data_IF_661397439408
#
_entry.id   IF_661397439408
#
_cell.length_a   1.000
_cell.length_b   1.000
_cell.length_c   1.000
_cell.angle_alpha   90.00
_cell.angle_beta   90.00
_cell.angle_gamma   90.00
#
_symmetry.space_group_name_H-M   'P 1'
#
loop_
_entity.id
_entity.type
_entity.pdbx_description
1 polymer ?
#
# COMPACT_ATOMS: atom_id res chain seq x y z
N UNK A 1 22.32 -7.79 7.19
CA UNK A 1 23.89 -8.16 6.31
C UNK A 1 23.84 -7.91 5.08
N UNK A 2 24.74 -7.25 5.08
CA UNK A 2 25.11 -6.32 3.51
C UNK A 2 25.54 -8.13 2.31
N UNK A 3 24.68 -8.16 1.34
CA UNK A 3 24.35 -9.58 0.99
C UNK A 3 25.50 -8.87 -0.51
N UNK A 4 25.90 -9.77 -0.83
CA UNK A 4 26.52 -9.61 -2.36
C UNK A 4 25.95 -9.99 -3.40
N UNK A 5 26.02 -9.40 -4.48
CA UNK A 5 25.07 -9.30 -6.18
C UNK A 5 25.05 -10.79 -6.64
N UNK A 6 24.60 -11.45 -6.60
CA UNK A 6 24.92 -12.94 -7.15
C UNK A 6 24.21 -12.87 -8.19
N UNK A 7 24.47 -13.88 -9.12
CA UNK A 7 24.21 -14.11 -11.14
C UNK A 7 22.56 -14.77 -10.47
N UNK A 8 22.15 -14.97 -9.24
CA UNK A 8 20.61 -15.71 -9.51
C UNK A 8 19.90 -14.72 -8.80
N UNK A 9 20.89 -13.32 -8.99
CA UNK A 9 19.53 -11.79 -8.08
C UNK A 9 18.46 -11.36 -9.38
N UNK A 10 17.81 -11.34 -9.08
CA UNK A 10 16.43 -10.56 -9.94
C UNK A 10 15.69 -9.02 -9.16
N UNK A 11 15.54 -8.88 -10.19
CA UNK A 11 15.31 -7.65 -9.24
C UNK A 11 13.75 -7.83 -8.16
N UNK A 12 13.14 -8.88 -8.27
CA UNK A 12 12.11 -9.62 -7.44
C UNK A 12 12.57 -9.42 -6.34
N UNK A 13 13.48 -10.59 -6.43
CA UNK A 13 14.58 -11.38 -5.13
C UNK A 13 15.52 -11.49 -5.11
N UNK A 14 16.53 -11.79 -3.84
CA UNK A 14 17.70 -12.19 -4.23
C UNK A 14 18.22 -13.26 -3.95
N UNK A 15 19.25 -13.91 -4.78
CA UNK A 15 19.61 -15.43 -5.18
C UNK A 15 19.88 -16.04 -4.24
N UNK A 16 20.04 -17.00 -3.77
CA UNK A 16 20.28 -17.77 -2.87
C UNK A 16 21.54 -18.18 -2.68
N UNK A 17 21.98 -17.49 -1.18
CA UNK A 17 23.40 -18.25 -1.54
C UNK A 17 23.37 -19.57 -0.06
N UNK A 18 24.75 -20.36 -0.24
CA UNK A 18 24.66 -21.33 0.40
C UNK A 18 24.10 -21.81 1.34
N UNK A 19 23.34 -22.39 1.50
CA UNK A 19 22.47 -22.28 3.00
C UNK A 19 21.16 -22.04 3.38
N UNK A 20 20.43 -21.31 2.30
CA UNK A 20 19.39 -20.75 2.53
C UNK A 20 18.76 -21.80 1.85
N UNK A 21 17.25 -21.62 1.95
CA UNK A 21 16.09 -22.26 1.32
C UNK A 21 15.33 -21.82 1.24
N UNK A 22 15.05 -20.20 1.38
CA UNK A 22 14.02 -20.18 0.42
C UNK A 22 14.26 -18.32 -0.08
N UNK A 23 13.47 -17.52 -0.99
CA UNK A 23 14.01 -16.36 -1.58
C UNK A 23 13.54 -15.63 -1.01
N UNK A 24 14.11 -14.52 -0.38
CA UNK A 24 14.06 -13.33 0.45
C UNK A 24 13.51 -12.13 -0.78
N UNK A 25 12.82 -11.28 -0.46
CA UNK A 25 12.44 -9.81 -1.63
C UNK A 25 13.43 -8.97 -1.71
N UNK A 26 13.51 -8.16 -2.86
CA UNK A 26 14.72 -6.94 -2.69
C UNK A 26 13.71 -5.92 -1.79
N UNK A 27 14.36 -5.56 -1.32
CA UNK A 27 14.44 -4.22 -0.20
C UNK A 27 14.03 -3.13 -1.22
N UNK A 28 13.23 -2.01 -1.12
CA UNK A 28 13.24 -1.02 -2.16
C UNK A 28 14.46 0.20 -2.15
N UNK A 29 15.48 -0.23 -1.25
CA UNK A 29 16.55 0.63 -0.72
C UNK A 29 17.44 -0.63 -2.10
N UNK A 30 17.71 -1.78 -2.11
CA UNK A 30 18.29 -2.64 -2.91
C UNK A 30 18.03 -2.36 -4.68
N UNK A 31 16.51 -1.96 -4.48
CA UNK A 31 15.79 -1.82 -5.41
C UNK A 31 16.23 -1.07 -6.68
N UNK A 32 16.72 0.09 -5.99
CA UNK A 32 17.00 1.41 -6.91
C UNK A 32 18.54 1.44 -6.69
N UNK A 33 19.20 0.93 -5.85
CA UNK A 33 20.41 1.40 -5.50
C UNK A 33 21.68 0.27 -5.82
N UNK A 34 21.22 -0.90 -6.08
CA UNK A 34 21.89 -2.49 -6.41
C UNK A 34 21.50 -3.06 -7.82
N UNK A 35 22.56 -2.77 -8.27
CA UNK A 35 22.40 -3.40 -9.81
C UNK A 35 22.32 -4.90 -9.70
N UNK A 36 21.37 -5.28 -10.61
CA UNK A 36 21.13 -6.77 -10.82
C UNK A 36 21.25 -7.04 -12.59
N UNK A 37 22.54 -8.46 -12.09
CA UNK A 37 23.59 -8.34 -13.85
C UNK A 37 22.55 -9.38 -14.75
N UNK A 38 21.38 -10.02 -14.24
CA UNK A 38 20.13 -10.11 -15.23
C UNK A 38 19.59 -9.27 -15.89
N UNK A 39 19.10 -8.32 -14.55
CA UNK A 39 18.44 -6.87 -15.25
C UNK A 39 19.29 -5.79 -15.41
N UNK A 40 20.42 -5.78 -17.14
CA UNK A 40 20.77 -4.52 -17.36
C UNK A 40 20.46 -3.18 -17.12
N UNK A 41 19.12 -2.93 -17.59
CA UNK A 41 18.41 -1.54 -17.81
C UNK A 41 17.86 -1.41 -16.58
N UNK A 42 18.28 -1.88 -15.16
CA UNK A 42 17.92 -1.65 -14.20
C UNK A 42 16.63 -1.97 -13.74
N UNK A 43 16.37 -2.00 -12.53
CA UNK A 43 14.95 -2.46 -11.70
C UNK A 43 14.03 -1.72 -11.70
N UNK A 44 12.71 -1.78 -11.29
CA UNK A 44 11.49 -0.49 -11.34
C UNK A 44 11.32 -0.95 -9.54
N UNK A 45 11.33 0.31 -9.06
CA UNK A 45 10.01 -0.03 -7.79
C UNK A 45 8.96 0.53 -8.11
N UNK A 46 7.84 -0.41 -7.91
CA UNK A 46 6.17 -0.33 -8.61
C UNK A 46 5.86 0.45 -7.94
N UNK A 47 4.01 0.76 -8.18
CA UNK A 47 3.53 1.72 -7.64
C UNK A 47 2.83 0.79 -6.28
N UNK A 48 3.38 -0.12 -5.89
CA UNK A 48 2.77 -1.29 -4.86
C UNK A 48 4.23 -1.34 -3.81
N UNK A 49 5.01 -0.45 -4.28
CA UNK A 49 6.34 -0.31 -3.70
C UNK A 49 6.94 -2.26 -3.95
N UNK A 50 6.74 -3.30 -4.72
CA UNK A 50 7.29 -4.17 -5.30
C UNK A 50 8.33 -3.92 -6.19
N UNK A 51 9.56 -4.53 -5.97
CA UNK A 51 10.34 -4.44 -7.01
C UNK A 51 10.37 -5.35 -7.96
N UNK A 52 10.85 -5.18 -9.39
CA UNK A 52 10.26 -5.28 -10.39
C UNK A 52 11.51 -5.38 -12.26
N UNK A 53 11.27 -5.98 -13.07
CA UNK A 53 12.19 -5.36 -13.90
C UNK A 53 12.26 -4.21 -14.69
N UNK A 54 12.54 -3.14 -15.04
CA UNK A 54 12.12 -2.35 -16.13
C UNK A 54 11.22 -2.76 -17.05
N UNK A 55 10.84 -4.10 -17.69
CA UNK A 55 10.10 -4.03 -18.55
C UNK A 55 8.83 -3.76 -18.22
N UNK A 56 8.19 -3.87 -16.99
CA UNK A 56 7.16 -3.14 -16.48
C UNK A 56 6.97 -2.30 -16.06
N UNK A 57 7.79 -0.92 -16.50
CA UNK A 57 7.72 0.33 -15.72
C UNK A 57 6.97 0.58 -17.18
N UNK A 58 5.74 1.69 -16.34
CA UNK A 58 4.54 2.51 -17.06
C UNK A 58 5.65 4.07 -17.24
N UNK A 59 5.86 4.66 -18.31
CA UNK A 59 6.30 6.17 -17.60
C UNK A 59 5.10 7.10 -17.03
N UNK A 60 3.97 6.44 -17.25
CA UNK A 60 2.85 7.84 -16.73
C UNK A 60 2.64 7.57 -14.99
N UNK A 61 3.07 6.31 -14.79
CA UNK A 61 3.83 6.38 -13.04
C UNK A 61 4.66 6.83 -12.60
N UNK A 62 5.75 7.18 -13.46
CA UNK A 62 7.14 7.93 -13.22
C UNK A 62 6.74 8.81 -12.15
N UNK A 63 7.12 9.36 -11.20
CA UNK A 63 7.05 9.71 -10.15
C UNK A 63 7.47 11.12 -10.60
N UNK A 64 8.44 11.28 -11.47
CA UNK A 64 8.88 12.67 -11.85
C UNK A 64 8.04 13.80 -13.12
N UNK A 65 7.20 12.74 -13.69
CA UNK A 65 6.12 13.20 -14.47
C UNK A 65 4.77 13.00 -14.46
N UNK A 66 4.20 12.56 -13.15
CA UNK A 66 3.25 12.95 -13.00
C UNK A 66 2.52 14.31 -12.84
N UNK A 67 1.19 14.35 -13.56
CA UNK A 67 1.08 15.79 -13.48
C UNK A 67 -0.68 15.61 -13.03
N UNK A 68 -1.52 16.94 -12.97
CA UNK A 68 -2.45 17.24 -12.38
C UNK A 68 -3.05 16.35 -11.53
N UNK A 69 -3.89 15.29 -11.43
CA UNK A 69 -4.57 14.99 -10.22
C UNK A 69 -3.27 13.85 -9.19
N UNK A 70 -1.95 13.62 -9.86
CA UNK A 70 -1.53 13.13 -9.69
C UNK A 70 -0.31 13.26 -9.19
N UNK A 71 -0.05 14.67 -9.64
CA UNK A 71 1.04 15.76 -9.32
C UNK A 71 1.21 15.02 -7.59
N UNK A 72 3.32 14.92 -7.24
CA UNK A 72 3.12 14.93 -6.35
C UNK A 72 4.32 15.65 -5.82
N UNK A 73 4.72 16.57 -4.85
CA UNK A 73 5.99 16.94 -4.55
C UNK A 73 6.86 16.66 -3.65
N UNK A 74 6.94 15.54 -3.31
CA UNK A 74 7.95 14.37 -2.44
C UNK A 74 8.16 15.09 -1.05
N UNK A 75 6.72 15.84 -0.41
CA UNK A 75 7.22 16.82 0.83
C UNK A 75 6.41 16.03 1.54
N UNK A 76 7.48 15.60 2.75
CA UNK A 76 6.99 14.75 4.03
C UNK A 76 5.76 15.61 4.76
N UNK A 77 5.69 17.34 4.31
CA UNK A 77 4.67 17.81 4.78
C UNK A 77 3.36 17.87 4.16
N UNK A 78 3.14 17.70 2.72
CA UNK A 78 2.38 17.66 1.58
C UNK A 78 1.89 16.10 1.00
N UNK A 79 0.60 15.87 1.39
CA UNK A 79 1.08 14.26 0.43
C UNK A 79 -0.70 14.53 -0.28
N UNK A 80 -0.74 16.05 -0.50
CA UNK A 80 -1.66 15.76 -1.64
C UNK A 80 -1.26 15.50 -3.16
N UNK A 81 -1.77 14.91 -3.84
CA UNK A 81 -1.67 14.17 -5.09
C UNK A 81 -1.50 12.98 -5.28
N UNK A 82 -0.98 12.34 -6.07
CA UNK A 82 -0.66 11.32 -6.60
C UNK A 82 -0.13 9.83 -5.37
N UNK A 83 -0.65 9.04 -5.52
CA UNK A 83 -0.53 8.07 -4.55
C UNK A 83 0.07 6.27 -4.79
N UNK A 84 0.16 6.43 -6.55
CA UNK A 84 0.52 5.19 -7.34
C UNK A 84 1.77 5.77 -8.36
N UNK A 85 2.74 5.60 -7.76
CA UNK A 85 4.65 6.04 -8.30
C UNK A 85 5.40 5.10 -8.66
N UNK A 86 5.86 5.19 -9.96
CA UNK A 86 6.99 4.14 -10.35
C UNK A 86 8.62 5.05 -10.19
N UNK A 87 8.99 4.05 -10.10
CA UNK A 87 10.89 4.84 -9.38
C UNK A 87 11.72 3.78 -10.44
N UNK A 88 12.05 4.46 -11.25
CA UNK A 88 13.00 3.77 -12.17
C UNK A 88 14.43 3.75 -11.83
N UNK A 89 15.16 2.80 -11.14
CA UNK A 89 16.77 2.52 -10.82
C UNK A 89 17.79 3.37 -11.76
N UNK A 90 16.83 3.24 -13.13
CA UNK A 90 17.83 4.25 -13.95
C UNK A 90 18.43 5.71 -13.88
N UNK A 91 17.68 6.24 -12.92
CA UNK A 91 16.97 7.44 -12.87
C UNK A 91 17.11 7.91 -11.80
N UNK A 92 17.03 7.31 -10.24
CA UNK A 92 16.62 7.08 -9.11
C UNK A 92 17.73 6.57 -8.57
N UNK A 93 17.47 6.81 -7.45
CA UNK A 93 18.33 6.42 -5.54
C UNK A 93 17.27 6.35 -5.08
N UNK A 94 17.31 5.70 -4.32
CA UNK A 94 16.78 5.40 -2.56
C UNK A 94 17.55 6.10 -1.62
N UNK A 95 17.34 7.00 -0.55
CA UNK A 95 18.12 7.79 0.10
C UNK A 95 18.96 6.71 1.11
N UNK A 96 20.40 7.09 1.72
CA UNK A 96 19.92 6.51 3.22
C UNK A 96 19.09 6.37 3.97
N UNK A 97 18.98 5.42 4.98
CA UNK A 97 18.03 5.50 6.03
C UNK A 97 18.29 6.75 6.96
N UNK A 98 19.40 7.51 6.74
CA UNK A 98 19.79 8.57 8.21
C UNK A 98 19.58 10.11 7.20
N UNK A 99 18.92 9.57 6.45
CA UNK A 99 18.55 11.07 5.42
C UNK A 99 17.63 12.07 6.36
N UNK A 100 17.71 12.86 6.66
CA UNK A 100 16.58 13.45 7.20
C UNK A 100 14.87 13.55 6.44
N UNK A 101 15.29 13.70 5.22
CA UNK A 101 13.96 13.50 4.53
C UNK A 101 13.03 11.96 5.10
N UNK A 102 14.19 11.07 4.97
CA UNK A 102 13.52 9.16 5.40
C UNK A 102 13.27 9.30 6.47
N UNK A 103 14.22 9.92 7.66
CA UNK A 103 13.74 9.77 8.90
C UNK A 103 12.32 10.36 9.30
N UNK A 104 11.56 11.39 8.63
CA UNK A 104 10.47 12.04 8.51
C UNK A 104 9.47 11.32 8.17
N UNK A 105 9.96 10.81 6.46
CA UNK A 105 9.28 9.43 5.93
C UNK A 105 8.57 8.52 6.26
N UNK A 106 9.51 7.83 7.12
CA UNK A 106 9.31 6.51 8.05
C UNK A 106 8.63 6.76 9.03
N UNK A 107 8.44 7.88 9.98
CA UNK A 107 7.79 8.41 11.45
C UNK A 107 6.30 8.31 10.55
N UNK A 108 6.06 9.15 9.35
CA UNK A 108 4.82 9.38 9.02
C UNK A 108 3.57 8.03 8.68
N UNK A 109 4.74 7.21 7.67
CA UNK A 109 4.33 5.93 7.23
C UNK A 109 3.80 4.88 8.64
N UNK A 110 4.83 4.71 9.39
CA UNK A 110 4.75 4.45 10.86
C UNK A 110 3.32 4.59 11.55
N UNK A 111 2.88 6.03 11.61
CA UNK A 111 1.94 6.82 11.79
C UNK A 111 0.40 6.45 11.53
N UNK A 112 0.84 6.83 9.97
CA UNK A 112 -0.67 6.32 9.24
C UNK A 112 -0.73 4.82 9.37
N UNK A 113 0.13 3.52 9.66
CA UNK A 113 -0.32 2.25 9.69
C UNK A 113 -0.78 1.94 10.42
N UNK A 114 -0.14 2.32 12.03
CA UNK A 114 -0.93 2.59 13.52
C UNK A 114 -2.52 2.61 13.19
N UNK A 115 -3.18 3.78 12.75
CA UNK A 115 -4.33 4.44 11.81
C UNK A 115 -5.24 3.31 11.23
N UNK A 116 -4.45 2.42 10.34
CA UNK A 116 -4.67 1.61 9.40
C UNK A 116 -5.23 2.37 8.05
N UNK A 117 -4.18 3.51 8.19
CA UNK A 117 -4.34 4.57 6.68
C UNK A 117 -3.59 3.90 5.87
N UNK A 118 -4.39 4.17 4.51
CA UNK A 118 -4.05 3.22 3.27
C UNK A 118 -2.88 4.16 2.93
N UNK A 119 -2.64 5.47 3.15
CA UNK A 119 -1.42 6.27 2.42
C UNK A 119 0.06 5.64 3.29
N UNK A 120 -0.36 4.74 4.24
CA UNK A 120 0.95 4.08 4.93
C UNK A 120 1.32 2.51 3.63
N UNK A 121 0.23 2.33 2.97
CA UNK A 121 0.60 1.37 1.92
C UNK A 121 0.71 1.93 0.54
N UNK A 122 0.68 3.41 0.35
CA UNK A 122 0.94 3.93 -0.44
C UNK A 122 2.68 4.11 -1.39
N UNK A 123 2.69 4.16 -2.56
CA UNK A 123 4.29 4.44 -3.10
C UNK A 123 4.10 6.07 -2.81
N UNK A 124 3.30 6.92 -2.45
CA UNK A 124 3.77 8.13 -1.75
C UNK A 124 5.35 8.54 -0.89
N UNK A 125 5.79 9.83 -0.87
CA UNK A 125 7.45 9.65 -1.09
C UNK A 125 7.72 11.11 -0.69
N UNK A 126 8.78 11.00 -0.28
CA UNK A 126 9.71 11.96 0.23
C UNK A 126 10.92 12.26 -0.58
N UNK A 127 11.60 13.51 -0.96
CA UNK A 127 12.67 13.36 -1.10
C UNK A 127 13.75 14.30 -1.01
N UNK A 128 14.98 13.03 -0.16
CA UNK A 128 16.00 13.88 0.30
C UNK A 128 16.59 14.43 -0.52
N UNK A 129 17.68 15.06 0.17
CA UNK A 129 18.77 16.29 0.11
C UNK A 129 19.36 15.83 -1.61
N UNK A 130 20.16 14.86 -1.92
CA UNK A 130 20.55 14.49 -2.67
C UNK A 130 19.53 14.48 -4.44
N UNK A 131 17.63 14.79 -3.82
CA UNK A 131 17.09 14.10 -4.97
C UNK A 131 16.60 12.29 -4.97
N UNK A 132 17.30 11.58 -3.93
CA UNK A 132 17.01 10.19 -3.74
C UNK A 132 15.38 10.09 -3.08
N UNK A 133 15.04 9.39 -3.01
CA UNK A 133 13.53 8.75 -2.75
C UNK A 133 13.26 8.07 -1.69
N UNK A 134 13.10 8.50 -0.70
CA UNK A 134 12.26 7.76 0.19
C UNK A 134 10.58 7.07 0.18
N UNK A 135 10.17 6.03 0.33
CA UNK A 135 8.66 6.20 0.03
C UNK A 135 7.85 5.08 1.10
N UNK A 136 6.49 5.81 1.54
CA UNK A 136 5.68 5.50 2.50
C UNK A 136 5.88 3.99 2.56
N UNK A 137 5.52 3.07 1.48
CA UNK A 137 5.43 1.93 1.49
C UNK A 137 6.68 0.85 1.86
N UNK A 138 7.86 1.97 1.92
CA UNK A 138 8.98 1.15 1.53
C UNK A 138 9.95 1.16 3.20
N UNK A 139 8.63 1.33 4.45
CA UNK A 139 8.90 1.53 5.87
C UNK A 139 9.27 -0.40 5.97
N UNK A 140 9.77 -0.92 6.90
CA UNK A 140 10.03 -2.21 7.07
C UNK A 140 8.38 -2.84 7.27
N UNK A 141 8.48 -2.32 8.69
CA UNK A 141 6.78 -2.91 9.74
C UNK A 141 5.53 -2.41 8.42
N UNK A 142 5.52 -1.31 7.45
CA UNK A 142 4.73 -1.56 6.28
C UNK A 142 5.00 -2.35 5.38
N UNK A 143 6.05 -2.52 5.12
CA UNK A 143 6.27 -3.51 4.37
C UNK A 143 6.05 -4.75 4.33
N UNK A 144 6.34 -5.20 6.03
CA UNK A 144 5.73 -6.92 5.72
C UNK A 144 4.31 -6.71 5.98
N UNK A 145 3.52 -5.88 5.91
CA UNK A 145 2.11 -5.95 6.23
C UNK A 145 1.75 -6.36 4.67
N UNK A 146 2.55 -6.50 3.34
CA UNK A 146 2.11 -6.60 2.03
C UNK A 146 2.59 -7.50 1.34
N UNK A 147 3.86 -8.32 1.93
CA UNK A 147 4.47 -9.51 1.25
C UNK A 147 4.48 -10.64 1.87
N UNK A 148 4.36 -11.65 1.41
CA UNK A 148 4.43 -12.93 2.20
C UNK A 148 5.85 -13.16 2.05
N UNK A 149 6.12 -13.65 3.14
CA UNK A 149 7.88 -13.91 3.23
C UNK A 149 7.56 -15.22 3.34
N UNK A 150 8.68 -15.89 1.56
CA UNK A 150 8.52 -17.13 1.72
C UNK A 150 9.45 -17.75 2.38
N UNK A 151 10.01 -17.02 3.53
CA UNK A 151 11.00 -17.33 4.32
C UNK A 151 10.65 -17.88 5.76
N UNK A 152 9.37 -17.27 5.95
CA UNK A 152 9.01 -16.87 7.41
C UNK A 152 8.54 -18.32 7.78
N UNK A 153 8.12 -19.22 7.06
CA UNK A 153 7.67 -20.75 7.30
C UNK A 153 8.31 -21.76 7.81
N UNK A 154 9.64 -20.91 8.16
CA UNK A 154 11.25 -22.11 8.76
C UNK A 154 10.88 -22.17 10.00
N UNK A 155 10.31 -22.00 11.23
CA UNK A 155 10.06 -22.06 12.25
C UNK A 155 9.60 -23.16 12.72
N UNK A 156 10.43 -24.36 12.97
CA UNK A 156 10.09 -25.84 13.14
C UNK A 156 9.01 -25.99 14.34
N UNK A 157 8.46 -25.09 15.21
CA UNK A 157 8.34 -25.29 16.35
C UNK A 157 6.57 -24.94 16.93
N UNK A 158 6.03 -24.57 16.05
CA UNK A 158 4.43 -24.79 16.13
C UNK A 158 3.27 -25.18 15.13
N UNK A 159 4.19 -26.33 14.82
CA UNK A 159 2.99 -27.21 13.89
C UNK A 159 2.45 -27.89 14.53
N UNK A 160 1.91 -27.94 15.21
CA UNK A 160 1.06 -29.16 16.18
C UNK A 160 -0.44 -28.63 15.28
N UNK A 161 -1.45 -29.72 14.94
CA UNK A 161 -2.40 -29.73 14.44
C UNK A 161 -3.13 -28.87 12.84
N UNK A 162 -2.56 -29.78 12.09
CA UNK A 162 -3.61 -30.22 11.34
C UNK A 162 -3.41 -30.95 10.12
N UNK A 163 -3.57 -32.11 9.88
CA UNK A 163 -3.40 -32.64 8.49
C UNK A 163 -4.03 -32.20 7.10
N UNK A 164 -3.57 -32.38 6.47
CA UNK A 164 -3.74 -32.45 4.86
C UNK A 164 -3.07 -32.59 4.08
N UNK A 165 -2.93 -33.51 3.58
CA UNK A 165 -2.19 -34.11 2.22
C UNK A 165 -2.67 -33.44 0.74
N UNK A 166 -1.32 -32.76 0.38
CA UNK A 166 -1.57 -32.69 -0.73
C UNK A 166 -0.07 -32.39 -1.05
N UNK A 167 0.71 -33.11 -1.91
CA UNK A 167 1.45 -32.98 -3.43
C UNK A 167 0.87 -32.25 -4.00
N UNK A 168 1.42 -30.96 -4.22
CA UNK A 168 1.52 -30.60 -5.96
C UNK A 168 2.86 -29.41 -6.21
N UNK A 169 3.07 -29.82 -7.28
CA UNK A 169 4.46 -29.10 -7.97
C UNK A 169 4.10 -27.68 -8.26
N UNK A 170 5.48 -26.98 -7.67
CA UNK A 170 5.46 -25.69 -8.16
C UNK A 170 5.26 -25.50 -9.39
N UNK A 171 4.31 -25.00 -9.92
CA UNK A 171 4.15 -23.86 -11.19
C UNK A 171 4.50 -22.62 -11.05
N UNK A 172 5.19 -21.60 -11.12
CA UNK A 172 5.40 -19.88 -11.16
C UNK A 172 3.82 -19.45 -11.10
N UNK A 173 3.30 -19.12 -10.14
CA UNK A 173 2.03 -18.09 -10.49
C UNK A 173 2.24 -16.44 -11.06
N UNK A 174 2.25 -16.37 -12.09
CA UNK A 174 2.20 -15.03 -12.87
C UNK A 174 0.83 -14.44 -12.50
N UNK A 175 0.50 -14.06 -11.10
CA UNK A 175 -1.04 -13.72 -11.01
C UNK A 175 -1.07 -13.18 -9.83
N UNK A 176 -1.62 -11.38 -10.13
CA UNK A 176 -1.46 -10.37 -8.84
C UNK A 176 -2.74 -10.75 -8.71
N UNK A 177 -2.19 -10.87 -6.83
CA UNK A 177 -3.44 -11.41 -6.34
C UNK A 177 -4.82 -9.70 -6.15
N UNK A 178 -6.10 -10.38 -6.44
CA UNK A 178 -7.19 -9.79 -6.50
C UNK A 178 -7.88 -9.61 -4.84
N UNK A 179 -7.52 -8.38 -4.59
CA UNK A 179 -8.13 -8.63 -3.08
C UNK A 179 -9.73 -8.70 -3.00
N UNK A 180 -10.05 -9.44 -2.49
CA UNK A 180 -11.37 -9.52 -2.10
C UNK A 180 -11.63 -8.67 -0.83
N UNK A 181 -11.90 -7.62 -0.84
CA UNK A 181 -12.46 -7.03 0.07
C UNK A 181 -13.62 -6.61 0.69
N UNK A 182 -13.80 -7.84 1.79
CA UNK A 182 -15.17 -7.82 2.91
C UNK A 182 -15.19 -6.68 3.41
N UNK A 183 -15.80 -5.50 3.23
CA UNK A 183 -15.66 -3.73 3.52
C UNK A 183 -16.78 -4.35 4.72
N UNK A 184 -16.93 -4.19 6.01
CA UNK A 184 -17.36 -3.84 6.98
C UNK A 184 -17.61 -2.67 7.41
N UNK A 185 -17.97 -1.49 6.48
CA UNK A 185 -18.01 -0.39 6.97
C UNK A 185 -19.27 0.14 8.05
N UNK A 186 -17.97 0.16 9.10
CA UNK A 186 -18.77 0.69 10.39
C UNK A 186 -18.81 2.47 9.94
N UNK A 187 -19.92 2.82 9.50
CA UNK A 187 -20.40 4.11 9.11
C UNK A 187 -21.62 4.74 9.62
N UNK A 188 -21.19 5.76 10.52
CA UNK A 188 -22.30 6.04 11.74
C UNK A 188 -22.71 7.21 11.46
N UNK A 189 -22.38 7.69 9.79
CA UNK A 189 -23.34 9.27 9.42
C UNK A 189 -24.76 8.35 8.96
N UNK A 190 -25.33 7.20 8.82
CA UNK A 190 -26.00 6.71 8.21
C UNK A 190 -27.50 6.42 9.48
N UNK A 191 -26.79 6.96 10.32
CA UNK A 191 -27.49 6.56 11.79
C UNK A 191 -29.04 8.30 11.61
N UNK A 192 -28.29 8.98 11.40
CA UNK A 192 -29.41 10.31 11.09
C UNK A 192 -30.49 10.21 10.46
N UNK A 193 -30.02 9.24 9.14
CA UNK A 193 -31.63 9.26 8.21
C UNK A 193 -32.34 7.98 8.61
N UNK A 194 -31.87 7.22 9.56
CA UNK A 194 -32.71 6.38 9.99
C UNK A 194 -33.45 6.51 10.90
N UNK A 195 -33.27 7.50 11.74
CA UNK A 195 -34.32 8.55 12.77
C UNK A 195 -34.94 9.88 12.62
N UNK A 196 -33.82 10.44 11.76
CA UNK A 196 -34.29 12.07 11.35
C UNK A 196 -36.01 11.46 11.04
N UNK A 197 -36.10 10.91 9.54
CA UNK A 197 -37.05 10.65 8.91
C UNK A 197 -38.17 10.44 9.52
N UNK A 198 -38.21 8.81 10.20
CA UNK A 198 -39.51 8.59 10.92
C UNK A 198 -39.78 9.57 11.58
N UNK A 199 -39.18 10.48 12.09
CA UNK A 199 -39.84 11.26 13.93
C UNK A 199 -40.17 12.97 12.83
N UNK A 200 -39.84 13.06 11.55
CA UNK A 200 -40.48 13.82 10.66
C UNK A 200 -41.62 13.73 10.34
N UNK A 201 -42.02 12.57 9.17
CA UNK A 201 -42.96 11.83 8.64
C UNK A 201 -44.31 11.72 9.78
N UNK A 202 -43.92 11.38 11.48
CA UNK A 202 -44.69 11.30 12.77
C UNK A 202 -45.20 13.18 12.34
N UNK A 203 -44.22 14.17 12.53
CA UNK A 203 -45.01 14.96 13.01
C UNK A 203 -45.53 16.06 12.11
N UNK A 204 -45.04 15.50 10.70
CA UNK A 204 -46.22 16.28 9.50
C UNK A 204 -47.34 15.30 9.37
N UNK A 205 -47.55 14.21 9.79
CA UNK A 205 -49.08 13.59 9.90
C UNK A 205 -49.85 14.15 11.09
N UNK A 206 -49.38 14.38 12.39
CA UNK A 206 -50.06 14.82 13.28
C UNK A 206 -50.10 16.54 13.05
N UNK A 207 -49.48 17.12 12.24
CA UNK A 207 -49.75 18.62 11.99
C UNK A 207 -50.81 18.30 10.83
N UNK A 208 -50.79 17.49 10.18
CA UNK A 208 -52.09 17.29 9.17
C UNK A 208 -53.37 16.62 9.63
N UNK A 209 -53.46 15.57 10.47
CA UNK A 209 -54.69 15.85 11.43
C UNK A 209 -54.99 17.39 12.29
N UNK A 210 -54.12 17.77 12.95
CA UNK A 210 -54.32 19.03 13.45
C UNK A 210 -55.13 20.02 12.47
N UNK A 211 -54.40 20.06 11.37
CA UNK A 211 -55.54 20.66 10.00
C UNK A 211 -56.21 20.54 10.19
N UNK A 212 -56.87 19.64 9.92
CA UNK A 212 -57.81 18.88 8.92
C UNK A 212 -59.04 19.01 10.37
N UNK A 213 -58.47 18.79 11.85
CA UNK A 213 -59.62 19.28 12.71
C UNK A 213 -59.25 20.37 12.73
N UNK A 214 -59.20 21.68 13.07
CA UNK A 214 -58.84 22.36 12.94
C UNK A 214 -60.21 23.13 11.73
N UNK A 215 -59.91 22.47 10.61
CA UNK A 215 -60.77 22.94 9.62
C UNK A 215 -62.95 22.45 9.65
N UNK A 216 -62.10 21.23 10.47
CA UNK A 216 -63.86 20.19 10.72
C UNK A 216 -64.65 20.85 12.21
N UNK A 217 -63.70 22.01 12.50
CA UNK A 217 -63.83 22.53 13.60
C UNK A 217 -64.77 24.29 13.50
N UNK A 218 -64.16 24.73 12.50
CA UNK A 218 -64.90 26.08 11.93
C UNK A 218 -66.06 25.74 10.90
N UNK A 219 -66.46 24.58 10.91
CA UNK A 219 -67.59 23.96 10.03
C UNK A 219 -68.72 23.52 10.57
N UNK A 220 -68.99 23.80 11.78
CA UNK A 220 -69.63 23.08 12.47
C UNK A 220 -69.94 23.83 13.67
#
# INVERSE_FOLDING_TARGET
MNRTNSDLDTCAYYGLEPGETCFTHRSCYDCLNVPVAADPQGCVLSQFGYCMSMVFYDYKLDYRTTSGPNADSGSPHNFTGGLYHQYPAVSTTYCEATDPACLECNAIALNYARQDNFLARSTKFCLGQSGCVCVLSCEPTVWRLRTVSLCDDSDPSTIADSNSDSSTSWTAYTTSPSIIVNRTSNNLSNLYWVLAVPVFIVLLVAYYFIRVKCEYMICN
#
